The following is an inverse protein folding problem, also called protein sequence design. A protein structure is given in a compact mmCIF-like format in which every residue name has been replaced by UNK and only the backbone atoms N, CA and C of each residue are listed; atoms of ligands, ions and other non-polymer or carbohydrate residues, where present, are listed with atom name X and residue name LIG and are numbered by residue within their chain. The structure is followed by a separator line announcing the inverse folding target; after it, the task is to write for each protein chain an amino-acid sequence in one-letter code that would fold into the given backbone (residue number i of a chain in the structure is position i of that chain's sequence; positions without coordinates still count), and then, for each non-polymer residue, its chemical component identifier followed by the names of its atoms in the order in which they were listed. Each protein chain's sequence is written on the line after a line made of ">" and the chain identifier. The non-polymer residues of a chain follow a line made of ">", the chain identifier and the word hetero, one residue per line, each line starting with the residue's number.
data_IF_747039394384
#
_entry.id   IF_747039394384
#
_cell.length_a   1.000
_cell.length_b   1.000
_cell.length_c   1.000
_cell.angle_alpha   90.00
_cell.angle_beta   90.00
_cell.angle_gamma   90.00
#
_symmetry.space_group_name_H-M   'P 1'
#
loop_
_entity.id
_entity.type
_entity.pdbx_description
1 polymer ?
#
# COMPACT_ATOMS: atom_id res chain seq x y z
N UNK A 1 7.78 -9.90 -65.67
CA UNK A 1 6.54 -10.42 -64.76
C UNK A 1 6.97 -11.65 -64.33
N UNK A 2 7.88 -12.01 -63.22
CA UNK A 2 8.05 -13.53 -62.56
C UNK A 2 6.49 -13.97 -62.00
N UNK A 3 6.24 -15.27 -62.57
CA UNK A 3 5.28 -16.09 -62.35
C UNK A 3 5.57 -16.67 -60.76
N UNK A 4 4.42 -16.05 -59.37
CA UNK A 4 4.44 -16.50 -58.21
C UNK A 4 3.94 -17.74 -58.07
N UNK A 5 5.00 -18.69 -57.97
CA UNK A 5 4.65 -20.25 -57.72
C UNK A 5 3.78 -20.27 -56.74
N UNK A 6 2.75 -21.14 -57.00
CA UNK A 6 1.62 -21.48 -55.86
C UNK A 6 2.27 -22.58 -55.44
N UNK A 7 2.90 -22.49 -54.26
CA UNK A 7 3.59 -23.73 -53.37
C UNK A 7 1.86 -23.86 -52.93
N UNK A 8 1.42 -24.97 -53.04
CA UNK A 8 0.77 -26.02 -52.66
C UNK A 8 0.80 -25.87 -51.05
N UNK A 9 0.13 -25.46 -50.17
CA UNK A 9 0.15 -25.70 -48.49
C UNK A 9 -1.10 -25.78 -47.64
N UNK A 10 -0.50 -26.93 -46.80
CA UNK A 10 -1.02 -27.45 -45.88
C UNK A 10 -1.06 -27.21 -44.58
N UNK A 11 -2.36 -27.25 -43.61
CA UNK A 11 -2.24 -26.98 -42.21
C UNK A 11 -1.48 -28.32 -41.45
N UNK A 12 -0.92 -27.85 -40.50
CA UNK A 12 -0.30 -28.37 -39.54
C UNK A 12 -1.03 -28.77 -38.77
N UNK A 13 -1.88 -29.49 -38.12
CA UNK A 13 -3.05 -30.05 -36.89
C UNK A 13 -2.30 -29.84 -35.37
N UNK A 14 -1.17 -29.40 -35.33
CA UNK A 14 -0.47 -29.52 -34.29
C UNK A 14 -0.50 -27.84 -33.75
N UNK A 15 0.04 -27.00 -35.07
CA UNK A 15 0.01 -25.58 -34.52
C UNK A 15 -0.80 -24.87 -35.53
N UNK A 16 -1.30 -25.54 -36.80
CA UNK A 16 -2.85 -24.50 -36.92
C UNK A 16 -2.24 -23.74 -38.05
N UNK A 17 -0.98 -24.06 -38.30
CA UNK A 17 -0.35 -23.00 -39.08
C UNK A 17 -0.04 -23.72 -40.80
N UNK A 18 -0.30 -22.45 -41.66
CA UNK A 18 -0.25 -22.94 -43.39
C UNK A 18 1.12 -23.91 -43.63
N UNK A 19 2.00 -24.49 -44.40
CA UNK A 19 3.09 -25.33 -44.33
C UNK A 19 2.94 -25.31 -45.46
N UNK A 20 4.49 -24.99 -46.45
CA UNK A 20 3.96 -25.69 -47.59
C UNK A 20 3.68 -27.15 -47.73
N UNK A 21 3.35 -27.69 -48.46
CA UNK A 21 2.50 -28.99 -48.77
C UNK A 21 3.91 -30.18 -48.54
N UNK A 22 5.17 -29.67 -49.59
CA UNK A 22 6.19 -30.63 -49.82
C UNK A 22 7.06 -30.87 -48.13
N UNK A 23 6.81 -30.22 -47.23
CA UNK A 23 7.68 -29.73 -46.04
C UNK A 23 7.01 -30.17 -44.31
N UNK A 24 5.42 -30.46 -44.86
CA UNK A 24 4.73 -30.87 -43.79
C UNK A 24 5.13 -31.81 -43.02
N UNK A 25 5.05 -33.24 -43.20
CA UNK A 25 5.78 -34.05 -42.25
C UNK A 25 7.19 -33.56 -41.48
N UNK A 26 7.61 -33.08 -42.06
CA UNK A 26 9.24 -32.75 -41.28
C UNK A 26 8.53 -31.47 -39.85
N UNK A 27 7.71 -30.30 -41.28
CA UNK A 27 7.63 -29.58 -39.70
C UNK A 27 6.42 -30.02 -38.93
N UNK A 28 6.09 -30.96 -38.75
CA UNK A 28 5.03 -31.79 -37.96
C UNK A 28 5.85 -32.35 -37.18
N UNK A 29 6.82 -33.39 -36.99
CA UNK A 29 7.57 -34.24 -36.34
C UNK A 29 8.72 -33.18 -35.59
N UNK A 30 8.91 -31.69 -36.37
CA UNK A 30 9.70 -30.32 -35.15
C UNK A 30 8.85 -30.06 -34.05
N UNK A 31 7.59 -29.68 -34.71
CA UNK A 31 6.49 -28.72 -34.61
C UNK A 31 5.89 -29.25 -32.96
N UNK A 32 5.25 -30.98 -33.00
CA UNK A 32 5.06 -31.55 -32.40
C UNK A 32 6.06 -32.04 -31.03
N UNK A 33 7.08 -31.83 -31.11
CA UNK A 33 8.27 -32.44 -30.48
C UNK A 33 8.93 -31.20 -29.35
N UNK A 34 8.97 -29.94 -30.45
CA UNK A 34 9.54 -28.57 -29.70
C UNK A 34 8.60 -27.65 -29.19
N UNK A 35 7.61 -27.70 -29.63
CA UNK A 35 6.52 -26.94 -29.23
C UNK A 35 5.26 -26.81 -28.48
N UNK A 36 4.89 -26.32 -27.91
CA UNK A 36 3.27 -26.47 -27.25
C UNK A 36 2.61 -25.71 -26.72
N UNK A 37 0.77 -25.55 -27.38
CA UNK A 37 -0.02 -24.43 -26.40
C UNK A 37 0.26 -24.48 -25.66
N UNK A 38 0.37 -23.10 -25.52
CA UNK A 38 -0.24 -22.55 -23.74
C UNK A 38 -1.77 -22.34 -23.65
N UNK A 39 -2.00 -22.85 -22.68
CA UNK A 39 -3.39 -22.96 -21.77
C UNK A 39 -3.84 -22.03 -21.47
N UNK A 40 -3.24 -20.66 -21.63
CA UNK A 40 -3.84 -19.53 -20.88
C UNK A 40 -4.37 -18.79 -22.45
N UNK A 41 -3.32 -18.23 -23.13
CA UNK A 41 -3.53 -17.66 -24.41
C UNK A 41 -3.71 -18.41 -26.19
N UNK A 42 -3.44 -19.41 -25.82
CA UNK A 42 -3.46 -20.59 -27.18
C UNK A 42 -2.22 -20.22 -27.82
N UNK A 43 -1.26 -19.53 -27.91
CA UNK A 43 0.08 -19.30 -28.31
C UNK A 43 0.83 -20.61 -28.40
N UNK A 44 1.69 -20.79 -29.39
CA UNK A 44 2.58 -21.87 -29.96
C UNK A 44 3.70 -21.51 -29.26
N UNK A 45 4.18 -21.70 -28.42
CA UNK A 45 5.36 -21.69 -27.35
C UNK A 45 6.82 -22.66 -27.46
N UNK A 46 7.26 -22.44 -27.08
CA UNK A 46 8.87 -23.83 -27.31
C UNK A 46 8.64 -24.43 -25.71
N UNK A 47 8.56 -25.77 -25.89
CA UNK A 47 8.07 -26.63 -24.89
C UNK A 47 9.33 -25.86 -23.66
N UNK A 48 10.58 -25.95 -23.68
CA UNK A 48 11.51 -25.60 -22.90
C UNK A 48 11.76 -23.82 -22.39
N UNK A 49 10.59 -22.71 -23.04
CA UNK A 49 10.51 -21.96 -22.50
C UNK A 49 9.16 -21.50 -22.25
N UNK A 50 8.51 -22.90 -21.60
CA UNK A 50 6.72 -22.66 -21.60
C UNK A 50 6.63 -22.09 -20.13
N UNK A 51 7.45 -22.55 -19.02
CA UNK A 51 7.18 -21.86 -17.89
C UNK A 51 7.77 -20.14 -17.68
N UNK A 52 9.09 -20.28 -18.93
CA UNK A 52 9.55 -18.28 -18.43
C UNK A 52 8.46 -17.76 -19.15
N UNK A 53 7.54 -18.24 -20.32
CA UNK A 53 6.61 -17.58 -20.78
C UNK A 53 5.14 -17.06 -20.18
N UNK A 54 4.85 -18.39 -18.91
CA UNK A 54 3.92 -18.81 -18.06
C UNK A 54 4.25 -17.67 -17.27
N UNK A 55 5.58 -17.53 -16.24
CA UNK A 55 5.34 -16.46 -15.57
C UNK A 55 6.16 -15.54 -15.71
N UNK A 56 6.40 -14.93 -16.85
CA UNK A 56 6.45 -13.63 -17.11
C UNK A 56 4.63 -13.17 -18.04
N UNK A 57 4.15 -13.61 -18.52
CA UNK A 57 2.75 -13.53 -18.92
C UNK A 57 1.30 -13.45 -18.45
N UNK A 58 1.71 -14.50 -17.51
CA UNK A 58 0.53 -15.32 -16.96
C UNK A 58 0.31 -15.15 -15.59
N UNK A 59 1.49 -15.44 -14.89
CA UNK A 59 1.76 -15.90 -13.56
C UNK A 59 1.23 -14.33 -12.60
N UNK A 60 0.28 -15.09 -11.48
CA UNK A 60 -0.07 -13.38 -10.49
C UNK A 60 0.98 -12.70 -10.09
N UNK A 61 0.84 -11.44 -10.07
CA UNK A 61 1.92 -10.64 -9.53
C UNK A 61 1.41 -10.59 -8.03
N UNK A 62 2.31 -9.57 -7.39
CA UNK A 62 1.89 -9.01 -6.01
C UNK A 62 1.40 -7.82 -6.29
N UNK A 63 0.58 -6.83 -4.99
CA UNK A 63 1.03 -5.99 -4.98
C UNK A 63 1.93 -5.30 -4.19
N UNK A 64 2.71 -4.23 -5.11
CA UNK A 64 3.93 -3.50 -3.78
C UNK A 64 3.50 -2.77 -2.50
N UNK A 65 2.14 -2.51 -2.98
CA UNK A 65 2.03 -1.60 -0.94
C UNK A 65 0.86 -2.57 -0.17
N UNK A 66 0.06 -3.74 -0.96
CA UNK A 66 0.08 -4.44 0.56
C UNK A 66 0.57 -5.93 0.30
N UNK A 67 1.07 -6.66 -0.54
CA UNK A 67 1.56 -7.52 -0.75
C UNK A 67 0.71 -8.85 -1.47
N UNK A 68 -0.40 -8.25 -1.49
CA UNK A 68 -1.20 -9.29 -1.88
C UNK A 68 -1.79 -9.98 -3.41
N UNK A 69 -1.68 -11.00 -4.03
CA UNK A 69 -1.24 -11.74 -4.98
C UNK A 69 -2.91 -11.52 -6.25
N UNK A 70 -2.55 -11.07 -7.55
CA UNK A 70 -3.62 -10.57 -8.26
C UNK A 70 -3.24 -11.20 -9.55
N UNK A 71 -4.14 -11.01 -10.53
CA UNK A 71 -3.63 -11.44 -12.12
C UNK A 71 -3.01 -9.78 -12.49
N UNK A 72 -2.50 -9.96 -13.52
CA UNK A 72 -1.93 -8.67 -14.09
C UNK A 72 -2.11 -7.50 -14.49
N UNK A 73 -3.44 -7.91 -15.46
CA UNK A 73 -3.99 -6.82 -15.67
C UNK A 73 -5.45 -6.48 -14.84
N UNK A 74 -5.45 -6.46 -13.96
CA UNK A 74 -5.94 -5.97 -12.88
C UNK A 74 -5.22 -5.13 -11.37
N UNK A 75 -4.14 -5.27 -11.78
CA UNK A 75 -2.83 -4.52 -10.55
C UNK A 75 -3.11 -3.31 -11.01
N UNK A 76 -3.03 -2.49 -11.50
CA UNK A 76 -3.40 -0.85 -11.97
C UNK A 76 -4.35 -0.41 -11.25
N UNK A 77 -6.17 -1.40 -11.69
CA UNK A 77 -7.14 -0.98 -11.02
C UNK A 77 -6.88 -0.93 -9.50
N UNK A 78 -6.58 -2.48 -9.10
CA UNK A 78 -6.31 -2.63 -7.77
C UNK A 78 -5.32 -1.36 -7.15
N UNK A 79 -4.60 -1.14 -7.47
CA UNK A 79 -3.35 0.00 -6.72
C UNK A 79 -4.09 1.14 -6.85
N UNK A 80 -5.01 1.67 -7.80
CA UNK A 80 -5.77 2.97 -7.97
C UNK A 80 -7.19 2.83 -6.83
N UNK A 81 -7.31 2.08 -6.97
CA UNK A 81 -9.02 1.56 -6.77
C UNK A 81 -8.89 0.95 -4.95
N UNK A 82 -8.54 -0.81 -5.58
CA UNK A 82 -9.16 -1.51 -4.49
C UNK A 82 -8.04 -1.39 -3.17
N UNK A 83 -6.76 -1.01 -3.64
CA UNK A 83 -5.47 -1.35 -2.49
C UNK A 83 -5.89 -0.53 -1.27
N UNK A 84 -6.06 -1.32 -0.06
CA UNK A 84 -6.28 -0.62 1.26
C UNK A 84 -4.94 0.03 1.90
N UNK A 85 -3.97 0.13 1.23
CA UNK A 85 -2.74 0.82 1.67
C UNK A 85 -2.40 1.76 0.16
N UNK A 86 -3.40 2.08 -0.74
CA UNK A 86 -3.09 3.35 -1.48
C UNK A 86 -3.74 4.63 -0.47
N UNK A 87 -2.80 5.78 -1.13
CA UNK A 87 -2.50 6.86 -0.18
C UNK A 87 -3.74 7.53 -0.77
N UNK A 88 -4.85 7.97 0.35
CA UNK A 88 -5.88 9.36 -0.04
C UNK A 88 -5.64 9.92 0.94
N UNK A 89 -6.69 11.71 0.22
CA UNK A 89 -6.95 12.54 1.14
C UNK A 89 -8.07 12.54 2.25
N UNK A 90 -8.00 12.92 3.13
CA UNK A 90 -9.06 13.20 3.97
C UNK A 90 -9.73 14.38 3.51
N UNK A 91 -11.00 14.51 3.52
CA UNK A 91 -12.00 15.56 2.91
C UNK A 91 -12.25 17.15 3.86
N UNK A 92 -11.62 16.49 4.83
CA UNK A 92 -11.81 17.58 6.16
C UNK A 92 -10.12 18.86 6.56
N UNK A 93 -9.02 18.06 6.28
CA UNK A 93 -7.77 18.61 6.67
C UNK A 93 -6.92 17.82 6.01
N UNK A 94 -7.49 17.39 4.76
CA UNK A 94 -6.52 17.30 3.07
C UNK A 94 -5.06 16.57 3.32
N UNK A 95 -4.78 15.52 4.84
CA UNK A 95 -3.77 15.16 5.21
C UNK A 95 -3.85 14.01 4.23
N UNK A 96 -2.55 13.39 3.55
CA UNK A 96 -2.43 12.19 2.67
C UNK A 96 -2.49 10.70 3.55
N UNK A 97 -3.40 9.65 3.80
CA UNK A 97 -3.06 8.64 5.08
C UNK A 97 -3.43 7.40 3.50
N UNK A 98 -3.61 6.47 4.52
CA UNK A 98 -3.28 4.76 3.48
C UNK A 98 -5.09 5.10 3.86
N UNK A 99 -5.48 4.28 2.23
CA UNK A 99 -6.94 4.14 2.61
C UNK A 99 -7.85 3.71 3.84
N UNK A 100 -7.12 2.14 4.62
CA UNK A 100 -7.37 1.50 5.14
C UNK A 100 -7.90 2.47 6.46
N UNK A 101 -6.99 3.61 6.43
CA UNK A 101 -7.35 4.20 8.07
C UNK A 101 -8.03 5.95 7.81
N UNK A 102 -8.41 6.00 6.43
CA UNK A 102 -9.23 7.07 6.27
C UNK A 102 -10.15 6.72 7.55
N UNK A 103 -11.09 5.97 7.67
CA UNK A 103 -12.33 6.24 8.39
C UNK A 103 -12.36 6.65 9.62
N UNK A 104 -11.75 5.86 10.30
CA UNK A 104 -10.96 6.23 11.47
C UNK A 104 -10.58 7.77 11.65
N UNK A 105 -9.75 8.19 10.76
CA UNK A 105 -8.98 9.67 10.81
C UNK A 105 -10.46 10.40 10.72
N UNK A 106 -11.36 10.20 9.58
CA UNK A 106 -12.06 11.37 9.59
C UNK A 106 -13.42 11.32 10.73
N UNK A 107 -13.66 10.26 11.42
CA UNK A 107 -14.68 10.50 12.57
C UNK A 107 -14.12 11.23 13.91
N UNK A 108 -12.47 11.09 13.83
CA UNK A 108 -11.67 12.33 14.78
C UNK A 108 -12.01 13.28 14.38
N UNK A 109 -11.16 13.14 13.12
CA UNK A 109 -10.73 14.81 12.04
C UNK A 109 -11.79 15.54 12.25
N UNK A 110 -13.36 15.17 11.15
CA UNK A 110 -14.58 15.55 11.29
C UNK A 110 -15.32 16.03 12.48
N UNK A 111 -14.83 15.51 13.71
CA UNK A 111 -15.54 16.46 14.83
C UNK A 111 -14.57 17.70 15.31
N UNK A 112 -13.37 18.09 15.12
CA UNK A 112 -12.56 19.39 15.77
C UNK A 112 -13.28 20.13 14.74
N UNK A 113 -13.00 21.17 15.59
CA UNK A 113 -14.05 22.35 15.36
C UNK A 113 -12.80 23.96 15.12
N UNK A 114 -12.98 24.38 14.15
CA UNK A 114 -12.26 25.85 13.37
C UNK A 114 -13.54 26.72 14.17
N UNK A 115 -12.61 28.36 14.19
CA UNK A 115 -13.66 29.68 14.25
C UNK A 115 -13.84 30.01 13.53
N UNK A 116 -15.06 30.27 13.03
CA UNK A 116 -15.45 31.22 11.86
C UNK A 116 -14.91 32.44 11.90
N UNK A 117 -14.61 32.82 10.90
CA UNK A 117 -13.95 34.47 11.12
C UNK A 117 -14.88 35.48 11.03
N UNK A 118 -16.13 34.88 10.16
CA UNK A 118 -17.12 35.76 10.33
C UNK A 118 -18.22 36.05 11.30
N UNK A 119 -18.51 35.40 11.98
CA UNK A 119 -19.60 35.11 12.87
C UNK A 119 -18.48 34.85 14.48
N UNK A 120 -17.44 34.59 14.56
CA UNK A 120 -16.98 34.19 16.06
C UNK A 120 -17.18 32.62 16.52
N UNK A 121 -18.10 31.78 15.92
CA UNK A 121 -18.67 30.30 16.25
C UNK A 121 -17.65 29.61 16.13
N UNK A 122 -17.48 28.89 16.47
CA UNK A 122 -16.72 27.13 16.85
C UNK A 122 -17.40 26.63 15.79
N UNK A 123 -16.98 25.99 14.57
CA UNK A 123 -17.58 24.73 13.87
C UNK A 123 -17.02 23.84 13.19
N UNK A 124 -17.66 22.55 13.47
CA UNK A 124 -17.18 21.23 12.96
C UNK A 124 -16.48 21.36 11.36
N UNK A 125 -15.42 20.75 11.09
CA UNK A 125 -14.88 20.79 9.91
C UNK A 125 -15.84 19.97 9.52
N UNK A 126 -16.66 18.88 9.55
CA UNK A 126 -17.57 18.28 8.91
C UNK A 126 -18.97 19.40 8.23
N UNK A 127 -19.29 19.64 9.19
CA UNK A 127 -20.31 20.99 9.20
C UNK A 127 -19.64 22.29 8.36
N UNK A 128 -18.36 22.52 8.11
CA UNK A 128 -17.99 24.08 7.41
C UNK A 128 -18.67 24.60 6.96
N UNK A 129 -18.73 23.13 5.17
CA UNK A 129 -18.99 23.79 3.76
C UNK A 129 -20.64 24.45 4.25
N UNK A 130 -21.47 23.56 4.93
CA UNK A 130 -22.85 24.06 5.05
C UNK A 130 -23.22 25.14 6.30
N UNK A 131 -21.88 25.51 6.81
CA UNK A 131 -22.17 26.37 7.79
C UNK A 131 -21.69 28.20 6.98
N UNK A 132 -20.54 27.85 5.89
CA UNK A 132 -19.85 28.92 5.16
C UNK A 132 -21.33 29.50 4.05
N UNK A 133 -22.22 28.33 3.55
CA UNK A 133 -23.46 28.64 2.84
C UNK A 133 -24.48 29.32 3.63
N UNK A 134 -24.66 29.29 4.90
CA UNK A 134 -25.64 29.96 5.66
C UNK A 134 -24.99 30.87 6.82
N UNK A 135 -23.75 31.29 6.49
CA UNK A 135 -23.23 32.35 7.64
C UNK A 135 -23.56 33.46 7.29
N UNK A 136 -24.22 34.50 7.70
CA UNK A 136 -24.64 35.73 7.94
C UNK A 136 -23.88 37.36 8.76
N UNK A 137 -22.28 36.37 8.92
CA UNK A 137 -21.53 36.83 9.40
C UNK A 137 -21.89 37.92 11.15
N UNK A 138 -23.28 37.35 11.19
CA UNK A 138 -23.62 38.06 12.66
C UNK A 138 -23.05 37.37 14.40
N UNK A 139 -22.36 38.46 14.44
CA UNK A 139 -21.64 37.88 15.90
C UNK A 139 -22.93 37.90 16.77
N UNK A 140 -23.46 36.95 17.50
CA UNK A 140 -24.13 36.48 18.47
C UNK A 140 -23.30 36.67 20.33
N UNK A 141 -23.18 38.07 20.55
CA UNK A 141 -23.02 38.50 21.84
C UNK A 141 -23.26 38.36 22.85
N UNK A 142 -23.76 37.25 23.01
CA UNK A 142 -24.66 35.95 23.80
C UNK A 142 -23.89 34.52 23.92
N UNK A 143 -22.89 34.27 23.76
CA UNK A 143 -22.39 33.53 24.40
C UNK A 143 -21.06 34.13 25.63
N UNK A 144 -22.12 33.95 26.68
CA UNK A 144 -21.49 34.44 28.13
C UNK A 144 -20.53 33.55 28.26
N UNK A 145 -19.32 34.50 29.39
CA UNK A 145 -18.45 34.06 29.77
C UNK A 145 -19.00 33.19 30.94
N UNK A 146 -18.93 31.87 30.29
CA UNK A 146 -18.51 30.56 31.05
C UNK A 146 -16.76 30.24 31.15
N UNK A 147 -16.53 31.22 32.39
CA UNK A 147 -16.08 31.08 33.28
C UNK A 147 -15.67 31.55 34.34
N UNK A 148 -16.83 31.73 35.29
CA UNK A 148 -17.32 32.16 36.37
C UNK A 148 -18.09 31.84 37.25
N UNK A 149 -17.76 30.55 37.35
CA UNK A 149 -18.65 29.51 38.09
C UNK A 149 -18.13 27.93 38.56
N UNK A 150 -17.08 28.19 39.44
CA UNK A 150 -16.23 26.60 40.18
C UNK A 150 -14.88 27.63 41.28
N UNK A 151 -15.27 28.18 41.61
CA UNK A 151 -14.37 28.58 43.62
C UNK A 151 -15.34 28.71 44.31
N UNK A 152 -16.11 27.82 44.59
CA UNK A 152 -16.46 27.45 46.33
C UNK A 152 -16.81 26.14 46.18
N UNK A 153 -15.78 25.45 46.76
CA UNK A 153 -16.44 23.40 47.69
C UNK A 153 -15.17 23.02 47.76
N UNK A 154 -14.03 23.80 48.66
CA UNK A 154 -13.17 23.32 49.11
C UNK A 154 -14.06 23.52 50.22
N UNK A 155 -13.72 22.11 51.07
CA UNK A 155 -13.94 21.47 52.69
C UNK A 155 -15.11 20.58 52.90
N UNK A 156 -15.06 19.39 52.69
CA UNK A 156 -15.41 18.15 53.58
C UNK A 156 -15.37 17.08 53.31
N UNK A 157 -14.79 16.18 53.60
CA UNK A 157 -14.81 14.77 54.25
C UNK A 157 -14.64 13.69 53.16
N UNK A 158 -13.70 13.09 53.21
CA UNK A 158 -12.80 11.76 52.53
C UNK A 158 -13.77 10.62 52.84
N UNK A 159 -14.29 10.15 52.16
CA UNK A 159 -14.16 7.78 52.19
C UNK A 159 -13.40 7.46 50.75
N UNK A 160 -12.58 6.99 51.13
CA UNK A 160 -11.44 5.98 50.10
C UNK A 160 -12.25 5.27 48.69
N UNK A 161 -11.89 5.26 47.56
CA UNK A 161 -12.36 3.86 47.21
C UNK A 161 -11.11 3.39 46.01
N UNK A 162 -10.05 2.37 45.68
CA UNK A 162 -8.87 2.55 45.66
C UNK A 162 -8.79 2.55 44.26
N UNK A 163 -7.51 3.48 43.70
CA UNK A 163 -7.18 3.44 41.88
C UNK A 163 -6.86 2.61 41.39
N UNK A 164 -7.96 2.01 40.50
CA UNK A 164 -7.62 1.67 39.10
C UNK A 164 -5.75 2.04 38.42
N UNK A 165 -4.85 0.71 37.99
CA UNK A 165 -3.57 1.22 37.19
C UNK A 165 -3.49 1.80 36.33
N UNK A 166 -2.91 2.85 36.10
CA UNK A 166 -2.80 3.86 34.57
C UNK A 166 -2.60 2.78 33.61
N UNK A 167 -2.97 3.13 32.66
CA UNK A 167 -2.96 2.59 31.00
C UNK A 167 -1.66 3.62 30.48
N UNK A 168 -0.76 2.27 30.27
CA UNK A 168 0.62 2.48 30.04
C UNK A 168 1.09 3.64 28.74
N UNK A 169 1.88 4.58 29.03
CA UNK A 169 2.33 5.23 27.68
C UNK A 169 2.91 4.17 26.53
N UNK A 170 2.13 4.25 25.64
CA UNK A 170 3.42 3.87 24.18
C UNK A 170 3.92 4.95 23.35
N UNK A 171 4.43 5.67 24.37
CA UNK A 171 5.92 6.51 23.74
C UNK A 171 7.38 6.11 24.47
N UNK A 172 7.81 4.86 24.82
CA UNK A 172 8.84 5.05 24.92
C UNK A 172 9.42 3.63 25.01
N UNK A 173 8.79 2.47 24.53
CA UNK A 173 9.41 1.17 24.28
C UNK A 173 10.02 2.14 22.84
N UNK A 174 9.87 2.23 21.79
CA UNK A 174 9.77 2.74 20.23
C UNK A 174 11.36 3.06 20.59
N UNK A 175 11.57 4.56 21.57
CA UNK A 175 12.92 4.96 21.87
C UNK A 175 14.01 4.26 22.17
N UNK A 176 13.17 3.01 23.29
CA UNK A 176 14.40 2.13 23.77
C UNK A 176 15.41 1.48 22.86
N UNK A 177 14.11 1.24 21.83
CA UNK A 177 14.56 -0.18 20.95
C UNK A 177 15.69 0.51 19.64
N UNK A 178 15.46 1.91 19.47
CA UNK A 178 16.37 2.68 18.69
C UNK A 178 17.96 2.70 19.07
N UNK A 179 17.81 2.90 20.56
CA UNK A 179 19.19 3.48 21.15
C UNK A 179 20.22 1.66 21.05
N UNK A 180 19.14 1.09 21.87
CA UNK A 180 19.64 -0.69 21.57
C UNK A 180 20.44 -1.30 20.79
N UNK A 181 19.86 -0.73 19.03
CA UNK A 181 20.45 -1.24 17.86
C UNK A 181 21.94 -0.43 17.55
N UNK A 182 21.57 0.91 17.94
CA UNK A 182 22.89 1.83 17.30
C UNK A 182 24.18 1.09 18.43
N UNK A 183 23.71 1.04 20.24
CA UNK A 183 25.09 0.17 20.43
C UNK A 183 25.54 -0.73 20.05
N UNK A 184 24.99 -1.59 19.79
CA UNK A 184 25.25 -3.20 19.48
C UNK A 184 26.06 -2.85 18.37
N UNK A 185 25.54 -1.68 17.36
CA UNK A 185 26.58 -1.83 16.57
C UNK A 185 28.06 -1.38 16.62
N UNK A 186 28.50 -0.27 17.25
CA UNK A 186 29.81 0.18 17.92
C UNK A 186 30.63 -0.73 18.61
N UNK A 187 30.03 -2.00 19.27
CA UNK A 187 30.57 -2.54 20.06
C UNK A 187 31.02 -3.84 19.46
N UNK A 188 30.62 -4.19 18.29
CA UNK A 188 30.68 -5.53 17.58
C UNK A 188 31.62 -5.04 16.38
N UNK A 189 31.82 -3.47 15.98
CA UNK A 189 32.87 -3.28 14.98
C UNK A 189 33.59 -2.87 15.66
N UNK A 190 34.07 -2.56 16.99
CA UNK A 190 35.66 -2.30 17.40
C UNK A 190 35.96 -3.89 17.80
N UNK A 191 35.11 -4.50 18.35
CA UNK A 191 35.51 -5.91 18.52
C UNK A 191 36.23 -7.12 17.42
N UNK A 192 35.90 -6.74 16.17
CA UNK A 192 36.28 -6.89 15.12
C UNK A 192 37.16 -6.58 14.25
N UNK A 193 37.67 -5.33 15.26
CA UNK A 193 39.18 -4.80 14.71
C UNK A 193 39.92 -5.26 15.28
N UNK A 194 40.04 -5.34 16.59
CA UNK A 194 40.64 -5.55 17.82
C UNK A 194 41.80 -7.03 17.09
N UNK A 195 40.87 -8.11 16.45
CA UNK A 195 41.26 -9.48 16.46
C UNK A 195 41.75 -9.66 15.12
N UNK A 196 41.97 -8.47 13.94
CA UNK A 196 42.81 -8.32 12.91
C UNK A 196 44.41 -7.68 13.21
N UNK A 197 44.51 -7.48 14.25
CA UNK A 197 45.96 -6.45 14.94
C UNK A 197 46.17 -7.69 15.40
N UNK A 198 46.13 -8.66 16.35
CA UNK A 198 46.74 -9.84 16.58
C UNK A 198 47.23 -11.23 15.96
N UNK A 199 46.40 -11.54 15.22
CA UNK A 199 46.74 -12.45 14.26
C UNK A 199 47.81 -11.92 12.95
N UNK A 200 48.46 -10.96 12.88
CA UNK A 200 49.33 -10.42 11.32
C UNK A 200 50.87 -10.51 12.59
N UNK A 201 51.27 -11.34 13.36
CA UNK A 201 52.07 -11.55 14.34
C UNK A 201 52.61 -12.58 14.40
N UNK A 202 52.57 -13.76 13.65
CA UNK A 202 53.51 -14.93 13.47
C UNK A 202 53.76 -14.99 12.21
N UNK A 203 54.75 -14.25 11.57
CA UNK A 203 55.49 -15.33 10.51
C UNK A 203 56.98 -14.75 10.89
#
# INVERSE_FOLDING_TARGET
>A
MEAVSDQDTSICTHCDRAIPAANIDLHYAHCSRKLEKCKVCGDMVPRKNAEDHYLRTHAPVSCSLCSETMERDILDIHKGENCPQRIVTCEFCEFPLPAIDLAEHQEVCGNRTELCHLCNKYVRLRERFSHEARCNGIQDSSVGTSRNVREAEREQGARRRPPLPPQNDFSTKRLLFTIAITGIAVILGSFFLQKKAESSDVH
#
